data_IF_159613226949
#
_entry.id   IF_159613226949
#
_cell.length_a   1.000
_cell.length_b   1.000
_cell.length_c   1.000
_cell.angle_alpha   90.00
_cell.angle_beta   90.00
_cell.angle_gamma   90.00
#
_symmetry.space_group_name_H-M   'P 1'
#
loop_
_entity.id
_entity.type
_entity.pdbx_description
1 polymer ?
#
# COMPACT_ATOMS: atom_id res chain seq x y z
N UNK A 1 -26.00 -42.84 -28.54
CA UNK A 1 -26.58 -41.52 -28.13
C UNK A 1 -25.50 -40.57 -27.30
N UNK A 2 -24.97 -40.07 -27.85
CA UNK A 2 -25.22 -38.47 -27.81
C UNK A 2 -25.49 -37.66 -26.80
N UNK A 3 -24.55 -36.95 -26.06
CA UNK A 3 -25.02 -35.90 -25.82
C UNK A 3 -23.68 -35.07 -25.13
N UNK A 4 -23.18 -34.19 -25.72
CA UNK A 4 -21.81 -33.55 -25.04
C UNK A 4 -22.26 -31.94 -24.28
N UNK A 5 -21.54 -31.82 -24.13
CA UNK A 5 -21.07 -29.90 -23.48
C UNK A 5 -20.81 -29.87 -21.98
N UNK A 6 -19.86 -30.30 -21.83
CA UNK A 6 -19.10 -29.23 -20.89
C UNK A 6 -18.76 -27.64 -20.72
N UNK A 7 -19.96 -26.69 -20.76
CA UNK A 7 -19.75 -26.03 -20.74
C UNK A 7 -18.77 -25.10 -19.92
N UNK A 8 -17.80 -24.81 -20.08
CA UNK A 8 -16.68 -24.08 -19.28
C UNK A 8 -16.56 -22.57 -19.60
N UNK A 9 -17.43 -21.60 -18.19
CA UNK A 9 -17.53 -20.58 -18.08
C UNK A 9 -16.58 -20.23 -17.14
N UNK A 10 -15.42 -19.95 -18.05
CA UNK A 10 -14.16 -19.39 -17.45
C UNK A 10 -13.38 -18.66 -18.17
N UNK A 11 -13.61 -18.30 -19.38
CA UNK A 11 -12.81 -17.53 -20.24
C UNK A 11 -12.94 -15.75 -19.75
N UNK A 12 -12.82 -15.14 -18.58
CA UNK A 12 -12.58 -13.79 -18.24
C UNK A 12 -11.99 -13.31 -19.19
N UNK A 13 -12.41 -12.41 -20.59
CA UNK A 13 -11.53 -11.78 -21.42
C UNK A 13 -10.54 -10.92 -21.40
N UNK A 14 -9.56 -12.09 -21.56
CA UNK A 14 -8.31 -11.42 -21.56
C UNK A 14 -7.84 -10.83 -23.35
N UNK A 15 -8.40 -10.05 -23.63
CA UNK A 15 -8.40 -9.82 -24.79
C UNK A 15 -6.84 -9.28 -25.34
N UNK A 16 -6.40 -8.86 -26.43
CA UNK A 16 -4.86 -8.80 -26.31
C UNK A 16 -4.61 -7.15 -26.19
N UNK A 17 -5.59 -6.36 -26.65
CA UNK A 17 -5.74 -4.93 -26.01
C UNK A 17 -5.57 -5.05 -24.15
N UNK A 18 -6.33 -5.33 -23.99
CA UNK A 18 -5.78 -5.73 -22.13
C UNK A 18 -4.64 -6.10 -21.55
N UNK A 19 -4.49 -6.96 -22.62
CA UNK A 19 -2.81 -7.54 -21.92
C UNK A 19 -1.41 -6.88 -22.19
N UNK A 20 -1.84 -5.68 -23.67
CA UNK A 20 -1.02 -4.61 -23.34
C UNK A 20 -0.97 -3.69 -22.51
N UNK A 21 -2.31 -3.37 -22.07
CA UNK A 21 -2.68 -1.97 -20.94
C UNK A 21 -2.17 -3.07 -20.05
N UNK A 22 -2.14 -3.88 -19.11
CA UNK A 22 -1.78 -4.23 -17.85
C UNK A 22 -0.26 -4.62 -17.81
N UNK A 23 0.60 -4.91 -19.02
CA UNK A 23 1.82 -4.79 -19.24
C UNK A 23 2.24 -3.51 -18.98
N UNK A 24 1.73 -2.49 -19.94
CA UNK A 24 2.15 -1.09 -19.69
C UNK A 24 2.48 -0.41 -18.34
N UNK A 25 1.10 -0.94 -17.64
CA UNK A 25 0.57 -0.97 -16.02
C UNK A 25 2.08 -1.28 -15.25
N UNK A 26 2.24 -2.57 -15.58
CA UNK A 26 3.41 -3.39 -14.75
C UNK A 26 4.72 -2.89 -15.23
N UNK A 27 4.68 -2.40 -16.22
CA UNK A 27 6.75 -1.37 -16.90
C UNK A 27 6.19 -0.05 -15.78
N UNK A 28 5.17 0.56 -15.56
CA UNK A 28 5.37 1.96 -15.11
C UNK A 28 5.24 1.53 -13.70
N UNK A 29 4.40 0.29 -13.00
CA UNK A 29 4.58 0.29 -11.35
C UNK A 29 6.16 -0.15 -11.04
N UNK A 30 6.98 -0.72 -11.90
CA UNK A 30 8.07 -1.13 -11.77
C UNK A 30 8.86 0.04 -11.73
N UNK A 31 9.20 0.81 -12.61
CA UNK A 31 9.89 2.10 -12.50
C UNK A 31 9.32 3.02 -11.25
N UNK A 32 8.47 2.90 -10.91
CA UNK A 32 7.99 4.11 -9.38
C UNK A 32 8.62 3.57 -8.11
N UNK A 33 9.05 1.75 -7.83
CA UNK A 33 9.74 1.45 -6.69
C UNK A 33 11.56 0.89 -7.47
N UNK A 34 12.14 0.90 -6.34
CA UNK A 34 13.36 0.50 -6.87
C UNK A 34 13.62 -1.23 -6.55
N UNK A 35 12.54 -2.07 -6.67
CA UNK A 35 12.23 -2.97 -7.24
C UNK A 35 10.96 -3.65 -7.01
N UNK A 36 10.52 -4.52 -7.76
CA UNK A 36 9.50 -5.48 -7.49
C UNK A 36 9.68 -7.15 -7.07
N UNK A 37 9.40 -8.00 -6.65
CA UNK A 37 10.02 -9.38 -6.70
C UNK A 37 8.21 -9.98 -7.89
N UNK A 38 7.49 -10.16 -7.08
CA UNK A 38 6.17 -10.66 -7.66
C UNK A 38 5.02 -9.95 -7.85
N UNK A 39 4.54 -9.34 -9.42
CA UNK A 39 3.38 -8.28 -9.46
C UNK A 39 2.64 -9.21 -10.71
N UNK A 40 1.53 -9.10 -10.12
CA UNK A 40 0.27 -9.63 -10.98
C UNK A 40 -0.75 -8.38 -11.32
N UNK A 41 -0.87 -8.02 -12.42
CA UNK A 41 -2.14 -7.36 -12.35
C UNK A 41 -3.08 -7.71 -13.38
N UNK A 42 -4.40 -7.84 -13.00
CA UNK A 42 -5.58 -8.27 -13.93
C UNK A 42 -6.19 -7.03 -14.10
N UNK A 43 -6.80 -6.80 -15.33
CA UNK A 43 -7.82 -5.97 -15.83
C UNK A 43 -9.32 -6.90 -16.10
N UNK A 44 -10.29 -6.23 -15.56
CA UNK A 44 -11.58 -6.94 -15.75
C UNK A 44 -12.68 -6.09 -16.87
N UNK A 45 -12.86 -6.54 -17.70
CA UNK A 45 -13.27 -5.42 -18.89
C UNK A 45 -13.51 -6.36 -20.06
N UNK A 46 -13.84 -5.68 -21.01
CA UNK A 46 -14.14 -6.15 -22.68
C UNK A 46 -13.47 -5.63 -23.38
N UNK A 47 -12.87 -5.77 -24.40
CA UNK A 47 -12.43 -5.20 -25.06
C UNK A 47 -13.12 -4.14 -25.96
N UNK A 48 -14.18 -4.12 -26.46
CA UNK A 48 -15.35 -3.22 -26.66
C UNK A 48 -15.86 -2.21 -25.14
N UNK A 49 -15.46 -2.30 -23.89
CA UNK A 49 -15.50 -1.46 -23.16
C UNK A 49 -14.16 -0.56 -22.95
N UNK A 50 -13.35 -0.90 -23.08
CA UNK A 50 -12.07 -0.55 -22.86
C UNK A 50 -11.85 0.70 -24.00
N UNK A 51 -12.38 0.30 -25.23
CA UNK A 51 -12.15 1.14 -26.36
C UNK A 51 -13.05 1.84 -26.18
N UNK A 52 -14.32 1.97 -25.36
CA UNK A 52 -15.12 3.12 -24.72
C UNK A 52 -14.85 4.25 -23.83
N UNK A 53 -13.34 3.45 -22.87
CA UNK A 53 -12.54 3.94 -22.35
C UNK A 53 -13.10 3.08 -20.54
N UNK A 54 -13.74 2.31 -20.55
CA UNK A 54 -14.15 1.85 -19.34
C UNK A 54 -13.67 0.42 -19.04
N UNK A 55 -12.90 0.19 -17.67
CA UNK A 55 -12.65 -1.18 -17.06
C UNK A 55 -13.68 -0.79 -16.02
N UNK A 56 -13.94 -2.30 -15.79
CA UNK A 56 -15.13 -2.58 -14.77
C UNK A 56 -14.30 -3.22 -13.21
N UNK A 57 -13.09 -3.31 -13.29
CA UNK A 57 -11.99 -3.41 -12.23
C UNK A 57 -10.69 -3.30 -12.34
N UNK A 58 -9.65 -2.81 -12.08
CA UNK A 58 -8.41 -3.03 -11.71
C UNK A 58 -8.05 -3.93 -10.50
N UNK A 59 -7.44 -5.14 -10.57
CA UNK A 59 -6.55 -5.36 -9.36
C UNK A 59 -4.96 -5.74 -9.90
N UNK A 60 -4.57 -5.64 -8.61
CA UNK A 60 -3.16 -5.58 -8.57
C UNK A 60 -2.82 -6.80 -7.33
N UNK A 61 -1.89 -7.34 -7.19
CA UNK A 61 -0.84 -8.09 -6.41
C UNK A 61 0.72 -8.03 -6.20
N UNK A 62 1.18 -7.94 -5.65
CA UNK A 62 2.56 -7.45 -5.64
C UNK A 62 3.05 -8.14 -4.33
N UNK A 63 4.54 -8.77 -4.22
CA UNK A 63 5.17 -8.93 -3.11
C UNK A 63 6.42 -8.74 -3.53
N UNK A 64 7.56 -8.35 -2.02
CA UNK A 64 8.74 -7.91 -2.01
C UNK A 64 8.77 -6.79 -2.78
N UNK A 65 8.20 -5.42 -2.38
CA UNK A 65 8.50 -4.45 -2.86
C UNK A 65 9.58 -3.48 -2.35
N UNK A 66 10.66 -2.99 -3.12
CA UNK A 66 11.16 -2.15 -2.10
C UNK A 66 10.65 -0.30 -3.06
N UNK A 67 9.91 0.02 -1.48
CA UNK A 67 9.60 1.29 -2.34
C UNK A 67 10.41 2.34 -1.73
N UNK A 68 11.75 3.46 -2.12
CA UNK A 68 12.71 4.16 -1.36
C UNK A 68 12.85 3.35 0.15
N UNK A 69 13.69 2.38 0.01
CA UNK A 69 14.22 1.75 0.83
C UNK A 69 13.04 1.40 1.98
N UNK A 70 11.20 1.33 1.72
CA UNK A 70 10.56 0.61 2.42
C UNK A 70 10.42 -1.30 1.72
N UNK A 71 10.71 -1.65 2.73
CA UNK A 71 10.65 -3.22 2.14
C UNK A 71 9.11 -3.12 2.48
N UNK A 72 8.26 -3.55 0.93
CA UNK A 72 6.23 -3.74 1.62
C UNK A 72 6.38 -4.91 1.43
N UNK A 73 6.07 -6.29 2.55
CA UNK A 73 6.02 -7.82 1.86
C UNK A 73 4.99 -8.18 0.88
N UNK A 74 3.81 -7.77 0.91
CA UNK A 74 2.57 -7.60 0.13
C UNK A 74 1.55 -6.35 0.17
N UNK A 75 1.37 -6.37 -1.10
CA UNK A 75 0.33 -5.28 -1.47
C UNK A 75 -0.76 -5.77 -2.14
N UNK A 76 -2.30 -5.45 -1.78
CA UNK A 76 -3.00 -5.97 -2.62
C UNK A 76 -4.39 -4.91 -2.79
N UNK A 77 -4.81 -4.77 -4.09
CA UNK A 77 -5.48 -3.47 -4.47
C UNK A 77 -6.69 -3.92 -5.22
N UNK A 78 -7.51 -3.74 -5.07
CA UNK A 78 -8.53 -3.12 -6.03
C UNK A 78 -9.40 -2.26 -6.93
N UNK A 79 -9.61 -1.83 -7.68
CA UNK A 79 -10.46 -0.54 -7.75
C UNK A 79 -11.82 -0.51 -8.30
N UNK A 80 -12.50 0.35 -8.02
CA UNK A 80 -14.48 0.57 -8.92
C UNK A 80 -13.64 0.94 -10.05
N UNK A 81 -15.31 0.81 -10.57
CA UNK A 81 -14.85 1.13 -12.19
C UNK A 81 -14.18 2.16 -12.58
N UNK A 82 -13.53 2.25 -13.50
CA UNK A 82 -12.22 2.82 -13.81
C UNK A 82 -13.48 3.95 -15.52
N UNK A 83 -13.36 4.99 -15.40
CA UNK A 83 -13.45 5.63 -17.00
C UNK A 83 -12.71 6.66 -17.43
N UNK A 84 -12.13 6.41 -18.68
CA UNK A 84 -10.81 7.35 -18.67
C UNK A 84 -11.40 8.06 -20.18
N UNK A 85 -10.89 9.16 -20.95
CA UNK A 85 -11.02 10.09 -21.40
C UNK A 85 -10.09 9.16 -22.50
N UNK A 86 -10.67 7.91 -23.69
CA UNK A 86 -10.36 7.66 -25.22
C UNK A 86 -9.30 8.66 -25.99
N UNK A 87 -10.49 9.77 -26.29
CA UNK A 87 -9.76 11.15 -27.09
C UNK A 87 -8.36 11.49 -27.02
N UNK A 88 -7.91 11.63 -25.55
CA UNK A 88 -6.45 12.38 -25.04
C UNK A 88 -5.37 10.84 -25.14
N UNK A 89 -6.03 9.44 -24.69
CA UNK A 89 -5.05 8.50 -25.28
C UNK A 89 -4.46 8.51 -26.25
N UNK A 90 -5.72 8.43 -27.10
CA UNK A 90 -4.80 8.23 -28.88
C UNK A 90 -4.35 9.48 -29.55
N UNK A 91 -4.58 10.48 -28.52
CA UNK A 91 -3.43 11.51 -29.16
C UNK A 91 -1.97 12.16 -28.25
N UNK A 92 -2.00 10.23 -27.74
CA UNK A 92 -0.97 10.69 -27.31
C UNK A 92 -0.56 11.32 -26.09
N UNK A 93 -1.45 12.46 -25.34
CA UNK A 93 -1.71 13.20 -24.49
C UNK A 93 -1.98 11.84 -23.13
N UNK A 94 -1.67 12.97 -21.82
CA UNK A 94 -1.51 12.14 -20.60
C UNK A 94 -3.01 11.37 -20.44
N UNK A 95 -2.84 10.29 -19.43
CA UNK A 95 -4.40 9.69 -19.33
C UNK A 95 -5.01 10.47 -19.13
N UNK A 96 -6.03 10.89 -19.16
CA UNK A 96 -7.33 11.59 -17.92
C UNK A 96 -7.98 10.46 -17.59
N UNK A 97 -8.65 10.78 -16.29
CA UNK A 97 -9.53 10.41 -15.76
C UNK A 97 -11.23 11.11 -15.94
N UNK A 98 -12.06 10.77 -16.11
CA UNK A 98 -13.53 11.27 -16.63
C UNK A 98 -13.81 11.37 -15.17
N UNK A 99 -13.87 10.51 -14.14
CA UNK A 99 -14.17 10.67 -12.99
C UNK A 99 -13.92 10.33 -11.80
N UNK A 100 -13.88 10.59 -10.56
CA UNK A 100 -12.54 10.39 -9.81
C UNK A 100 -13.30 8.39 -9.04
N UNK A 101 -12.66 7.65 -8.90
CA UNK A 101 -12.47 6.12 -8.60
C UNK A 101 -12.09 5.88 -6.80
N UNK A 102 -12.25 5.08 -6.51
CA UNK A 102 -11.68 4.40 -4.73
C UNK A 102 -10.84 3.39 -5.28
N UNK A 103 -10.05 2.71 -4.80
CA UNK A 103 -9.00 2.14 -5.05
C UNK A 103 -9.40 1.57 -3.22
N UNK A 104 -9.58 -0.03 -3.15
CA UNK A 104 -9.44 -0.40 -1.78
C UNK A 104 -8.14 -1.09 -1.37
N UNK A 105 -7.13 -1.27 -0.67
CA UNK A 105 -5.87 -1.96 -0.58
C UNK A 105 -5.68 -3.03 1.16
N UNK A 106 -5.10 -3.33 0.75
CA UNK A 106 -4.20 -3.81 1.96
C UNK A 106 -2.74 -4.15 1.70
N UNK A 107 -2.09 -3.17 3.02
CA UNK A 107 -0.53 -3.81 3.09
C UNK A 107 0.15 -4.46 4.18
N UNK A 108 0.97 -5.32 3.86
CA UNK A 108 1.79 -5.68 4.87
C UNK A 108 3.40 -5.47 5.24
N UNK A 109 3.73 -5.09 6.02
CA UNK A 109 5.28 -4.85 6.28
C UNK A 109 5.70 -5.83 7.22
N UNK A 110 7.11 -6.22 7.30
CA UNK A 110 7.79 -6.77 8.44
C UNK A 110 7.91 -6.14 9.00
N UNK A 111 8.02 -6.30 10.57
CA UNK A 111 9.03 -5.68 11.87
C UNK A 111 10.34 -5.29 11.20
N UNK A 112 11.04 -6.15 10.34
CA UNK A 112 12.47 -6.04 10.02
C UNK A 112 12.42 -4.77 8.95
N UNK A 113 11.64 -5.37 7.90
CA UNK A 113 11.76 -4.35 6.75
C UNK A 113 11.26 -2.69 7.69
N UNK A 114 10.67 -2.77 8.46
CA UNK A 114 10.15 -1.30 8.68
C UNK A 114 11.15 -0.46 9.52
N UNK A 115 11.70 -1.44 10.71
CA UNK A 115 13.06 -1.12 11.15
C UNK A 115 14.29 -0.56 10.56
N UNK A 116 14.58 -1.16 9.56
CA UNK A 116 15.44 -1.33 8.10
C UNK A 116 15.44 0.46 7.87
N UNK A 117 13.85 0.91 7.48
CA UNK A 117 13.34 1.95 6.40
C UNK A 117 13.15 2.87 7.22
N UNK A 118 13.20 3.05 8.81
CA UNK A 118 13.04 3.84 9.51
C UNK A 118 14.34 4.16 10.29
N UNK A 119 15.67 3.60 9.82
CA UNK A 119 17.06 4.15 9.87
C UNK A 119 17.77 4.55 8.66
N UNK A 120 17.20 4.51 7.39
CA UNK A 120 17.27 5.56 6.24
C UNK A 120 16.92 6.42 5.74
N UNK A 121 17.40 7.36 5.35
CA UNK A 121 17.33 8.85 5.14
C UNK A 121 15.84 9.19 4.61
N UNK A 122 14.87 8.22 3.46
CA UNK A 122 13.80 8.62 3.13
C UNK A 122 12.99 8.82 4.46
N UNK A 123 13.18 8.40 5.56
CA UNK A 123 11.93 7.65 6.80
C UNK A 123 12.45 7.74 7.51
N UNK A 124 13.77 8.41 8.12
CA UNK A 124 14.31 8.45 9.79
C UNK A 124 13.65 9.41 10.16
N UNK A 125 12.84 10.55 9.65
CA UNK A 125 12.19 11.51 9.82
C UNK A 125 10.89 11.03 11.02
N UNK A 126 10.50 9.42 9.82
CA UNK A 126 9.26 9.64 10.83
C UNK A 126 10.07 8.40 12.18
N UNK A 127 10.71 8.03 11.98
CA UNK A 127 11.42 7.15 13.25
C UNK A 127 11.16 8.11 14.55
N UNK A 128 12.31 9.03 13.80
CA UNK A 128 12.42 10.61 15.28
C UNK A 128 11.40 10.74 15.69
N UNK A 129 10.35 11.18 14.60
CA UNK A 129 9.30 11.57 15.15
C UNK A 129 8.67 10.82 16.46
N UNK A 130 9.31 9.41 16.35
CA UNK A 130 8.20 8.53 16.64
C UNK A 130 8.95 8.62 18.17
N UNK A 131 10.33 8.69 18.44
CA UNK A 131 11.13 8.37 19.52
C UNK A 131 10.81 9.86 20.28
N UNK A 132 11.06 10.81 19.46
CA UNK A 132 10.64 12.28 20.03
C UNK A 132 8.95 12.46 21.04
N UNK A 133 8.21 11.74 20.18
CA UNK A 133 7.00 11.97 20.13
C UNK A 133 6.69 10.78 21.80
N UNK A 134 7.22 9.59 21.30
CA UNK A 134 6.38 8.55 22.76
C UNK A 134 7.43 8.21 23.23
N UNK A 135 8.76 8.65 23.28
CA UNK A 135 9.86 8.27 24.44
C UNK A 135 10.50 9.73 25.11
N UNK A 136 10.58 11.04 24.10
CA UNK A 136 10.71 11.92 25.28
C UNK A 136 11.99 12.53 24.57
N UNK A 137 12.47 11.56 23.59
CA UNK A 137 14.17 11.39 23.10
C UNK A 137 14.11 10.94 22.07
N UNK A 138 15.42 11.35 21.25
CA UNK A 138 15.68 10.62 19.72
C UNK A 138 16.91 10.67 19.52
N UNK A 139 17.56 10.08 18.69
CA UNK A 139 16.77 9.43 17.75
C UNK A 139 16.38 8.08 17.84
N UNK A 140 15.22 7.27 17.02
CA UNK A 140 14.56 5.94 17.14
C UNK A 140 16.31 4.99 16.80
N UNK A 141 16.36 4.05 17.58
CA UNK A 141 17.30 3.58 17.58
C UNK A 141 16.93 1.69 17.15
N UNK A 142 16.33 1.14 17.72
CA UNK A 142 14.87 0.07 16.79
C UNK A 142 13.95 0.55 16.82
N UNK A 143 13.19 -0.26 16.55
CA UNK A 143 11.17 -0.61 16.28
C UNK A 143 11.41 -2.10 16.48
N UNK A 144 10.66 -3.03 17.04
CA UNK A 144 10.60 -4.26 17.15
C UNK A 144 9.12 -4.50 17.00
N UNK A 145 8.34 -5.06 16.77
CA UNK A 145 7.21 -5.79 16.65
C UNK A 145 7.11 -7.11 17.56
N UNK A 146 6.26 -6.97 18.40
CA UNK A 146 6.31 -8.19 19.94
C UNK A 146 4.97 -8.53 19.64
N UNK A 147 4.21 -9.54 19.40
CA UNK A 147 2.91 -9.93 19.76
C UNK A 147 1.86 -9.15 18.64
N UNK A 148 1.10 -8.29 19.94
CA UNK A 148 0.37 -7.10 18.88
C UNK A 148 0.66 -5.91 19.02
N UNK A 149 2.28 -5.27 19.49
CA UNK A 149 2.60 -4.27 20.17
C UNK A 149 4.10 -3.89 19.55
N UNK A 150 4.18 -2.96 19.63
CA UNK A 150 5.73 -2.18 18.98
C UNK A 150 6.45 -1.76 19.85
N UNK A 151 7.77 -2.08 20.34
CA UNK A 151 8.99 -1.94 21.00
C UNK A 151 9.81 -1.14 20.36
N UNK A 152 10.12 0.43 21.06
CA UNK A 152 10.45 0.84 20.58
C UNK A 152 11.76 1.64 21.58
N UNK A 153 12.64 1.44 20.77
CA UNK A 153 14.33 1.74 21.96
C UNK A 153 15.08 3.15 20.96
N UNK A 154 15.15 4.12 22.18
CA UNK A 154 15.85 5.38 21.66
C UNK A 154 17.58 5.37 22.70
N UNK A 155 18.17 5.55 21.86
CA UNK A 155 19.79 5.81 22.66
C UNK A 155 19.88 7.63 22.63
N UNK A 156 20.05 7.61 24.24
CA UNK A 156 20.28 9.21 24.51
C UNK A 156 22.19 8.80 25.02
N UNK A 157 22.82 9.44 24.14
CA UNK A 157 24.34 9.58 24.71
C UNK A 157 25.00 8.39 25.33
N UNK A 158 25.40 8.05 26.03
CA UNK A 158 25.86 7.30 27.06
C UNK A 158 24.77 6.24 27.97
N UNK A 159 24.04 7.20 27.92
CA UNK A 159 23.00 6.67 29.25
C UNK A 159 21.77 5.25 28.63
N UNK A 160 21.21 4.34 29.25
CA UNK A 160 20.68 3.01 29.23
C UNK A 160 19.81 3.67 27.58
N UNK A 161 19.27 2.74 26.86
CA UNK A 161 18.48 3.15 26.45
C UNK A 161 17.06 3.48 26.87
N UNK A 162 16.50 4.19 26.44
CA UNK A 162 14.74 4.53 26.62
C UNK A 162 14.16 3.45 25.90
N UNK A 163 13.01 2.51 26.51
CA UNK A 163 12.24 1.56 25.90
C UNK A 163 10.44 2.04 26.06
N UNK A 164 9.94 1.39 25.34
CA UNK A 164 8.58 2.15 25.20
C UNK A 164 7.57 1.33 24.57
N UNK A 165 6.23 1.01 24.88
CA UNK A 165 5.61 -0.14 24.26
C UNK A 165 4.47 0.81 23.86
N UNK A 166 4.31 0.54 22.81
CA UNK A 166 3.21 1.08 21.70
C UNK A 166 2.08 0.56 21.27
N UNK A 167 0.88 1.25 20.68
CA UNK A 167 -0.51 0.53 20.26
C UNK A 167 -0.39 1.16 19.10
N UNK A 168 -0.86 0.27 18.01
CA UNK A 168 -0.85 0.64 16.86
C UNK A 168 -2.57 0.72 16.33
N UNK A 169 -2.98 1.95 16.00
CA UNK A 169 -4.38 1.87 15.78
C UNK A 169 -5.17 2.47 14.79
N UNK A 170 -6.35 2.03 13.65
CA UNK A 170 -6.70 3.30 12.80
C UNK A 170 -7.81 4.15 13.43
N UNK A 171 -7.21 5.75 13.76
CA UNK A 171 -8.59 6.47 14.18
C UNK A 171 -8.40 7.45 13.11
N UNK A 172 -9.49 7.68 12.82
CA UNK A 172 -10.28 8.45 11.96
C UNK A 172 -9.77 8.63 10.74
N UNK A 173 -9.86 7.56 9.92
CA UNK A 173 -9.20 7.42 8.65
C UNK A 173 -7.62 7.65 8.27
N UNK A 174 -6.43 7.53 9.74
CA UNK A 174 -4.95 7.53 9.71
C UNK A 174 -4.42 6.33 10.57
N UNK A 175 -3.37 6.36 10.56
CA UNK A 175 -2.84 5.40 11.89
C UNK A 175 -2.38 6.13 12.58
N UNK A 176 -2.44 5.70 14.11
CA UNK A 176 -1.96 6.25 15.41
C UNK A 176 -1.27 5.48 15.46
N UNK A 177 0.13 5.71 16.27
CA UNK A 177 0.84 4.98 17.29
C UNK A 177 0.71 5.68 18.85
N UNK A 178 0.31 4.88 19.66
CA UNK A 178 -0.40 5.35 21.01
C UNK A 178 0.97 4.46 22.09
N UNK A 179 1.40 5.28 23.22
CA UNK A 179 1.76 4.56 24.47
C UNK A 179 1.13 3.52 24.94
N UNK A 180 1.09 2.57 26.18
CA UNK A 180 0.08 1.90 26.52
C UNK A 180 0.12 2.49 27.77
N UNK A 181 0.47 3.40 28.32
CA UNK A 181 0.72 3.93 29.54
C UNK A 181 -0.63 5.03 29.75
N UNK A 182 -1.28 5.52 28.28
CA UNK A 182 -2.52 6.31 28.56
C UNK A 182 -1.04 7.77 27.73
N UNK A 183 0.76 7.51 27.61
CA UNK A 183 0.87 8.60 27.29
C UNK A 183 0.07 9.56 25.97
N UNK A 184 1.64 10.02 25.28
CA UNK A 184 1.78 10.64 23.97
C UNK A 184 1.04 9.71 22.98
N UNK A 185 0.61 10.18 21.81
CA UNK A 185 0.31 9.49 20.69
C UNK A 185 0.79 9.96 19.21
N UNK A 186 1.39 10.05 18.64
CA UNK A 186 1.58 10.00 17.18
C UNK A 186 0.60 9.48 16.46
N UNK A 187 -0.04 10.65 15.50
CA UNK A 187 -1.06 10.35 13.89
C UNK A 187 0.10 10.54 13.28
N UNK A 188 0.21 9.36 12.29
CA UNK A 188 0.82 9.43 11.13
C UNK A 188 0.30 10.68 10.00
N UNK A 189 1.07 11.35 9.89
CA UNK A 189 0.54 12.52 8.35
C UNK A 189 0.28 11.41 7.02
N UNK A 190 -0.69 11.35 7.00
CA UNK A 190 -1.44 10.46 6.05
C UNK A 190 -2.01 11.69 4.41
N UNK A 191 -1.85 11.03 3.07
CA UNK A 191 -2.61 12.08 2.17
C UNK A 191 -4.04 12.12 2.62
N UNK A 192 -4.17 12.97 2.05
CA UNK A 192 -6.13 13.59 2.72
C UNK A 192 -6.99 12.46 1.68
N UNK A 193 -6.31 12.01 0.32
CA UNK A 193 -7.27 11.11 -0.26
C UNK A 193 -6.85 9.35 0.11
N UNK A 194 -6.50 9.77 1.05
CA UNK A 194 -6.06 7.64 1.83
C UNK A 194 -6.75 8.02 2.97
N UNK A 195 -7.83 6.88 3.22
CA UNK A 195 -8.59 6.42 4.54
C UNK A 195 -8.09 5.51 5.08
N UNK A 196 -7.55 4.77 6.07
CA UNK A 196 -6.97 3.74 7.03
C UNK A 196 -8.22 3.61 7.50
N UNK A 197 -8.66 2.28 7.41
CA UNK A 197 -10.11 1.81 8.13
C UNK A 197 -9.48 0.63 9.46
N UNK A 198 -7.84 0.00 9.12
CA UNK A 198 -7.76 -0.65 9.87
C UNK A 198 -6.01 -0.82 10.05
N UNK A 199 -5.55 -0.96 11.15
CA UNK A 199 -3.83 -0.82 11.34
C UNK A 199 -3.67 -1.69 12.75
N UNK A 200 -2.97 -2.93 12.13
CA UNK A 200 -3.17 -4.01 13.30
C UNK A 200 -1.53 -4.33 13.06
N UNK A 201 -1.23 -4.59 14.27
CA UNK A 201 0.73 -5.21 14.65
C UNK A 201 0.00 -6.57 14.79
N UNK A 202 0.54 -7.46 13.88
CA UNK A 202 0.43 -9.49 13.87
C UNK A 202 1.42 -9.96 13.39
N UNK A 203 1.65 -11.12 13.62
CA UNK A 203 2.76 -11.97 12.69
C UNK A 203 3.95 -11.24 12.63
N UNK A 204 4.56 -10.65 13.49
CA UNK A 204 5.95 -9.72 13.48
C UNK A 204 5.61 -8.75 12.25
N UNK A 205 4.29 -8.24 11.81
CA UNK A 205 4.57 -7.38 11.49
C UNK A 205 3.60 -6.22 11.59
N UNK A 206 3.13 -5.55 10.60
CA UNK A 206 1.94 -4.14 10.30
C UNK A 206 1.26 -4.63 9.38
N UNK A 207 0.11 -4.80 9.38
CA UNK A 207 -1.12 -5.02 8.43
C UNK A 207 -1.69 -3.79 8.22
N UNK A 208 -1.87 -3.10 7.65
CA UNK A 208 -2.65 -1.87 6.83
C UNK A 208 -3.97 -2.09 5.91
N UNK A 209 -5.17 -1.94 6.09
CA UNK A 209 -6.35 -1.72 4.95
C UNK A 209 -6.96 -0.55 5.06
N UNK A 210 -7.75 0.11 3.68
CA UNK A 210 -8.08 0.52 3.87
C UNK A 210 -8.53 1.55 2.17
N UNK A 211 -8.81 2.50 2.30
CA UNK A 211 -9.00 3.19 0.83
C UNK A 211 -8.51 4.40 0.44
N UNK A 212 -8.34 4.32 -0.43
CA UNK A 212 -7.61 5.57 -1.65
C UNK A 212 -8.41 6.60 -2.61
N UNK A 213 -8.91 7.33 -2.98
CA UNK A 213 -9.68 8.55 -4.27
C UNK A 213 -8.40 8.69 -4.69
N UNK A 214 -8.80 8.04 -6.04
CA UNK A 214 -8.08 8.65 -7.25
C UNK A 214 -8.72 9.82 -7.87
N UNK A 215 -8.08 10.83 -7.98
CA UNK A 215 -9.07 12.18 -8.92
C UNK A 215 -8.64 12.82 -9.86
N UNK A 216 -9.43 13.21 -10.92
CA UNK A 216 -8.84 13.83 -12.37
C UNK A 216 -7.26 14.64 -12.15
#
# INVERSE_FOLDING_TARGET
>A
MTSPSGHDPGAGGSGPLLRLLARGLELWLRQQCTAIGELEIRLDGSAAQLLRGRLKAVSLRARGIDYQDLLIDQVQLESEPIQVRMGALLRHQSFELEQPFRVRGEVRLSGDGLNRALARAPWRWLGNSLAETLLGTGPLSTLTVTDDLLLLRAQQGANPPIEGLARLEAVAGTVEVACLDGGPCLRLPMDRNISIDRAIVAEGGIELSGEARVSP
#
